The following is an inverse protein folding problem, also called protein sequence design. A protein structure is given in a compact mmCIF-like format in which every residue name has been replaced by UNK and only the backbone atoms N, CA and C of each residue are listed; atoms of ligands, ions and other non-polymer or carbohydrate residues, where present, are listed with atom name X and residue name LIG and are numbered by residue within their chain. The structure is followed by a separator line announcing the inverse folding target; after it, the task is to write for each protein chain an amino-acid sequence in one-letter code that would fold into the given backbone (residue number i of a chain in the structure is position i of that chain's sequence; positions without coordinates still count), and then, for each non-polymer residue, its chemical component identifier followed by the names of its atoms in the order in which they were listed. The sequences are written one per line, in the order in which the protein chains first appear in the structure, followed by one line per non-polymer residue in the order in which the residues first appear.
data_IF_723359798319
#
_entry.id   IF_723359798319
#
_cell.length_a   1.000
_cell.length_b   1.000
_cell.length_c   1.000
_cell.angle_alpha   90.00
_cell.angle_beta   90.00
_cell.angle_gamma   90.00
#
_symmetry.space_group_name_H-M   'P 1'
#
loop_
_entity.id
_entity.type
_entity.pdbx_description
1 polymer ?
#
# COMPACT_ATOMS: atom_id res chain seq x y z
N UNK A 1 -22.71 4.23 12.42
CA UNK A 1 -21.38 4.65 12.02
C UNK A 1 -21.88 6.58 12.32
N UNK A 2 -21.44 7.22 13.21
CA UNK A 2 -21.06 8.75 12.63
C UNK A 2 -21.13 8.79 10.95
N UNK A 3 -22.23 9.46 10.69
CA UNK A 3 -22.04 10.53 8.98
C UNK A 3 -21.83 11.18 9.58
N UNK A 4 -20.34 11.96 10.19
CA UNK A 4 -19.63 12.96 9.79
C UNK A 4 -18.73 13.16 8.64
N UNK A 5 -19.04 14.49 8.45
CA UNK A 5 -18.15 15.48 6.48
C UNK A 5 -16.78 14.84 7.07
N UNK A 6 -16.37 15.16 8.38
CA UNK A 6 -14.78 14.93 8.59
C UNK A 6 -14.53 13.49 8.53
N UNK A 7 -15.22 12.75 8.79
CA UNK A 7 -14.55 11.24 8.14
C UNK A 7 -14.65 10.86 7.10
N UNK A 8 -15.52 11.68 6.50
CA UNK A 8 -15.18 10.91 5.16
C UNK A 8 -14.80 12.05 4.56
N UNK A 9 -14.12 13.28 4.65
CA UNK A 9 -12.92 13.65 3.96
C UNK A 9 -11.42 12.83 4.39
N UNK A 10 -11.31 12.24 6.13
CA UNK A 10 -10.38 11.54 6.26
C UNK A 10 -10.02 10.68 5.03
N UNK A 11 -11.68 9.61 4.76
CA UNK A 11 -11.19 8.14 4.28
C UNK A 11 -11.30 8.57 2.44
N UNK A 12 -12.01 9.45 1.93
CA UNK A 12 -11.93 9.29 1.16
C UNK A 12 -10.87 10.32 -0.11
N UNK A 13 -10.27 11.06 0.74
CA UNK A 13 -9.72 11.90 0.20
C UNK A 13 -8.07 12.08 0.91
N UNK A 14 -7.86 12.49 2.28
CA UNK A 14 -7.10 12.53 2.86
C UNK A 14 -6.09 11.31 2.87
N UNK A 15 -6.43 10.27 3.18
CA UNK A 15 -5.70 9.03 3.43
C UNK A 15 -5.07 8.56 2.30
N UNK A 16 -5.86 8.88 0.99
CA UNK A 16 -5.58 8.51 -0.25
C UNK A 16 -4.53 9.40 -0.71
N UNK A 17 -4.49 10.35 -0.60
CA UNK A 17 -3.73 11.13 -0.66
C UNK A 17 -1.94 11.15 -0.11
N UNK A 18 -2.43 10.61 0.91
CA UNK A 18 -1.12 10.30 1.79
C UNK A 18 0.02 9.48 1.40
N UNK A 19 -0.96 8.45 1.29
CA UNK A 19 -0.58 6.88 0.64
C UNK A 19 0.61 7.26 -0.32
N UNK A 20 -0.42 8.34 -1.50
CA UNK A 20 0.94 8.71 -2.31
C UNK A 20 2.31 9.10 -1.93
N UNK A 21 2.44 9.93 -1.10
CA UNK A 21 3.96 10.52 -0.65
C UNK A 21 4.94 9.60 -0.31
N UNK A 22 4.18 7.97 -0.39
CA UNK A 22 5.05 7.15 0.36
C UNK A 22 5.44 6.43 -1.02
N UNK A 23 4.86 6.62 -2.33
CA UNK A 23 4.87 6.43 -3.23
C UNK A 23 5.89 6.95 -4.34
N UNK A 24 5.41 8.29 -3.95
CA UNK A 24 6.38 9.25 -5.01
C UNK A 24 7.96 9.47 -3.99
N UNK A 25 7.82 8.91 -2.60
CA UNK A 25 9.19 9.30 -2.09
C UNK A 25 9.74 8.03 -2.67
N UNK A 26 9.64 6.88 -2.84
CA UNK A 26 10.26 5.87 -2.96
C UNK A 26 10.49 5.75 -4.43
N UNK A 27 9.51 6.02 -5.53
CA UNK A 27 9.70 6.09 -6.78
C UNK A 27 11.05 7.41 -6.88
N UNK A 28 10.93 8.29 -6.25
CA UNK A 28 11.94 9.10 -6.48
C UNK A 28 13.73 9.06 -5.69
N UNK A 29 13.70 7.79 -5.08
CA UNK A 29 14.57 7.49 -4.48
C UNK A 29 14.73 6.62 -5.52
N UNK A 30 14.20 5.61 -6.05
CA UNK A 30 14.58 4.17 -6.87
C UNK A 30 15.33 5.02 -8.18
N UNK A 31 14.61 6.13 -8.74
CA UNK A 31 15.37 7.07 -10.04
C UNK A 31 16.46 7.72 -9.69
N UNK A 32 16.34 8.03 -8.30
CA UNK A 32 18.08 9.21 -8.61
C UNK A 32 19.14 8.34 -7.84
N UNK A 33 18.37 7.04 -6.79
CA UNK A 33 19.74 6.33 -6.00
C UNK A 33 20.20 5.50 -7.32
N UNK A 34 19.03 4.71 -7.85
CA UNK A 34 20.18 3.52 -8.90
C UNK A 34 20.02 4.30 -10.13
N UNK A 35 19.41 5.08 -10.79
CA UNK A 35 19.61 5.44 -12.28
C UNK A 35 20.53 6.72 -11.93
N UNK A 36 20.40 7.66 -11.09
CA UNK A 36 21.48 8.94 -11.23
C UNK A 36 20.77 10.13 -12.05
N UNK A 37 19.31 9.88 -12.13
CA UNK A 37 18.72 10.56 -12.79
C UNK A 37 16.71 10.41 -12.20
N UNK A 38 16.11 11.91 -12.11
CA UNK A 38 15.16 11.74 -12.14
C UNK A 38 13.72 11.98 -13.12
N UNK A 39 12.76 11.07 -13.38
CA UNK A 39 12.04 11.04 -14.32
C UNK A 39 10.84 11.30 -13.70
N UNK A 40 9.68 11.75 -14.46
CA UNK A 40 8.49 12.46 -13.92
C UNK A 40 6.89 10.88 -14.22
N UNK A 41 7.71 10.18 -14.85
CA UNK A 41 6.94 9.29 -16.35
C UNK A 41 6.63 7.89 -14.60
N UNK A 42 7.45 7.12 -14.42
CA UNK A 42 7.53 6.16 -13.29
C UNK A 42 7.30 6.83 -11.93
N UNK A 43 7.03 8.20 -11.50
CA UNK A 43 6.71 8.83 -10.31
C UNK A 43 4.56 9.27 -10.36
N UNK A 44 4.94 9.47 -12.00
CA UNK A 44 3.10 9.79 -11.94
C UNK A 44 2.42 8.58 -11.80
N UNK A 45 3.02 7.57 -12.70
CA UNK A 45 2.32 6.73 -12.85
C UNK A 45 2.26 5.80 -11.77
N UNK A 46 3.12 5.76 -10.72
CA UNK A 46 2.97 5.06 -9.36
C UNK A 46 2.05 5.77 -8.67
N UNK A 47 2.26 7.17 -8.39
CA UNK A 47 1.84 8.17 -7.47
C UNK A 47 0.03 7.89 -7.67
N UNK A 48 -0.21 7.84 -9.16
CA UNK A 48 -1.65 7.93 -9.69
C UNK A 48 -2.35 6.59 -9.51
N UNK A 49 -1.50 5.56 -10.12
CA UNK A 49 -1.68 3.76 -9.58
C UNK A 49 -1.86 3.97 -8.29
N UNK A 50 -1.25 4.26 -6.88
CA UNK A 50 -1.44 4.08 -5.91
C UNK A 50 -2.92 5.14 -5.31
N UNK A 51 -2.91 6.08 -5.42
CA UNK A 51 -4.09 6.69 -5.62
C UNK A 51 -5.68 6.09 -5.96
N UNK A 52 -5.42 5.64 -7.00
CA UNK A 52 -6.69 4.83 -7.99
C UNK A 52 -6.96 3.74 -6.91
N UNK A 53 -6.05 2.86 -6.55
CA UNK A 53 -6.19 1.10 -5.84
C UNK A 53 -6.62 2.05 -4.68
N UNK A 54 -6.16 2.74 -3.73
CA UNK A 54 -6.94 2.96 -2.22
C UNK A 54 -8.12 4.18 -2.22
N UNK A 55 -8.15 5.21 -3.37
CA UNK A 55 -9.22 5.50 -3.43
C UNK A 55 -10.60 5.34 -3.86
N UNK A 56 -10.44 3.97 -4.33
CA UNK A 56 -11.26 3.16 -4.68
C UNK A 56 -12.01 2.04 -4.07
N UNK A 57 -10.90 1.70 -3.45
CA UNK A 57 -11.23 0.70 -2.50
C UNK A 57 -11.87 1.26 -1.04
N UNK A 58 -11.47 2.43 -0.89
CA UNK A 58 -12.01 3.50 0.44
C UNK A 58 -13.43 3.87 -0.23
N UNK A 59 -13.55 4.08 -1.43
CA UNK A 59 -14.72 4.82 -2.32
C UNK A 59 -15.94 3.80 -2.35
N UNK A 60 -15.87 2.38 -2.73
CA UNK A 60 -16.69 1.34 -2.71
C UNK A 60 -17.10 0.62 -1.37
N UNK A 61 -16.27 1.02 -0.43
CA UNK A 61 -16.58 0.10 1.21
C UNK A 61 -17.54 0.95 1.65
N UNK A 62 -17.57 2.58 1.32
CA UNK A 62 -18.28 3.73 1.35
C UNK A 62 -19.37 3.84 0.91
N UNK A 63 -19.90 2.82 -0.40
CA UNK A 63 -21.16 3.01 -0.97
C UNK A 63 -22.58 2.94 -0.69
N UNK A 64 -22.49 1.86 0.66
CA UNK A 64 -23.54 2.24 0.93
C UNK A 64 -24.01 3.00 1.57
N UNK A 65 -22.73 4.00 2.41
CA UNK A 65 -23.16 5.35 3.52
C UNK A 65 -23.62 6.22 2.35
N UNK A 66 -23.04 6.33 1.29
CA UNK A 66 -23.22 7.49 -0.45
C UNK A 66 -24.97 7.37 -0.12
N UNK A 67 -25.34 6.09 -0.83
CA UNK A 67 -26.72 5.49 -0.84
C UNK A 67 -27.95 6.34 0.24
N UNK A 68 -27.33 6.39 1.53
CA UNK A 68 -27.83 6.86 3.02
C UNK A 68 -27.82 7.92 2.50
N UNK A 69 -26.89 8.51 2.49
CA UNK A 69 -26.60 10.15 2.68
C UNK A 69 -27.46 10.75 1.66
N UNK A 70 -27.92 9.92 0.52
CA UNK A 70 -29.02 10.48 -0.72
C UNK A 70 -29.86 10.44 -0.27
N UNK A 71 -30.59 9.36 0.21
CA UNK A 71 -31.85 9.25 0.66
C UNK A 71 -32.31 10.06 1.96
N UNK A 72 -31.35 10.36 3.16
CA UNK A 72 -31.29 10.97 3.92
C UNK A 72 -31.13 12.60 3.34
N UNK A 73 -30.79 12.99 2.35
CA UNK A 73 -30.77 14.45 1.85
C UNK A 73 -29.39 15.13 2.50
N UNK A 74 -28.19 14.40 3.27
CA UNK A 74 -27.16 14.83 3.51
C UNK A 74 -26.50 15.36 2.15
N UNK A 75 -26.62 16.18 2.09
CA UNK A 75 -25.83 17.06 0.66
C UNK A 75 -24.28 17.52 1.05
N UNK A 76 -23.89 17.76 2.27
CA UNK A 76 -22.32 17.72 2.47
C UNK A 76 -21.71 16.46 1.88
N UNK A 77 -22.18 15.09 2.60
CA UNK A 77 -21.86 14.23 2.52
C UNK A 77 -21.58 13.69 1.15
N UNK A 78 -22.63 14.28 0.04
CA UNK A 78 -23.12 13.74 -1.43
C UNK A 78 -21.66 14.49 -2.10
N UNK A 79 -21.41 15.56 -1.80
CA UNK A 79 -20.68 16.45 -1.78
C UNK A 79 -19.38 16.16 -2.19
N UNK A 80 -18.67 15.64 -0.73
CA UNK A 80 -17.36 14.68 -0.36
C UNK A 80 -16.88 13.90 -1.56
N UNK A 81 -18.29 12.88 -1.28
CA UNK A 81 -18.14 11.61 -2.49
C UNK A 81 -18.04 11.90 -3.65
N UNK A 82 -18.85 13.21 -3.90
CA UNK A 82 -18.31 13.69 -5.83
C UNK A 82 -16.91 14.37 -5.86
N UNK A 83 -16.58 15.24 -4.98
CA UNK A 83 -15.22 15.58 -5.03
C UNK A 83 -14.19 14.37 -4.96
N UNK A 84 -14.42 13.63 -4.21
CA UNK A 84 -13.59 12.16 -4.26
C UNK A 84 -13.67 11.36 -5.67
N UNK A 85 -15.08 11.12 -6.49
CA UNK A 85 -15.11 10.45 -7.78
C UNK A 85 -14.39 11.66 -8.94
N UNK A 86 -14.59 12.80 -8.60
CA UNK A 86 -13.70 13.87 -9.64
C UNK A 86 -12.31 13.67 -9.18
N UNK A 87 -11.70 13.26 -8.30
CA UNK A 87 -10.28 13.05 -7.74
C UNK A 87 -9.96 11.81 -8.47
N UNK A 88 -10.73 10.91 -8.68
CA UNK A 88 -10.45 9.52 -9.13
C UNK A 88 -10.17 9.85 -11.02
N UNK A 89 -11.69 10.05 -10.69
CA UNK A 89 -11.24 10.64 -12.83
C UNK A 89 -9.88 11.29 -13.46
N UNK A 90 -9.92 12.22 -12.47
CA UNK A 90 -8.37 13.26 -12.87
C UNK A 90 -7.14 12.71 -13.10
N UNK A 91 -7.20 11.76 -11.69
CA UNK A 91 -5.94 10.73 -11.44
C UNK A 91 -5.75 10.02 -12.45
N UNK A 92 -6.92 9.58 -12.87
CA UNK A 92 -6.66 8.19 -14.13
C UNK A 92 -6.61 8.95 -15.08
N UNK A 93 -6.99 9.99 -15.53
CA UNK A 93 -6.47 11.05 -16.57
C UNK A 93 -5.05 11.12 -16.95
N UNK A 94 -4.89 11.64 -15.54
CA UNK A 94 -3.14 11.91 -15.55
C UNK A 94 -2.47 10.54 -15.75
N UNK A 95 -2.43 9.55 -15.27
CA UNK A 95 -1.91 8.06 -15.46
C UNK A 95 -1.76 7.85 -16.46
N UNK A 96 -3.06 7.96 -17.44
CA UNK A 96 -3.46 7.66 -18.63
C UNK A 96 -2.24 8.32 -19.88
N UNK A 97 -2.25 10.26 -19.47
CA UNK A 97 -1.09 10.65 -20.10
C UNK A 97 0.25 9.76 -19.74
N UNK A 98 0.70 9.92 -18.51
CA UNK A 98 1.61 9.32 -18.22
C UNK A 98 2.25 8.13 -19.00
N UNK A 99 1.57 6.79 -18.97
CA UNK A 99 1.86 5.83 -20.05
C UNK A 99 1.33 6.19 -21.65
N UNK A 100 0.67 6.79 -21.99
CA UNK A 100 0.79 7.47 -23.20
C UNK A 100 2.40 8.15 -24.07
N UNK A 101 3.18 8.75 -22.40
CA UNK A 101 4.49 9.37 -22.57
C UNK A 101 5.69 7.79 -22.43
N UNK A 102 5.35 6.69 -22.16
CA UNK A 102 5.76 5.98 -21.75
C UNK A 102 6.19 4.90 -22.46
N UNK A 103 7.28 4.35 -22.44
CA UNK A 103 7.80 2.62 -23.41
C UNK A 103 6.24 1.95 -22.97
N UNK A 104 6.25 1.00 -24.03
CA UNK A 104 4.52 -0.18 -24.46
C UNK A 104 4.90 -1.05 -23.14
N UNK A 105 6.39 -1.55 -22.49
CA UNK A 105 6.47 -2.50 -21.64
C UNK A 105 6.23 -2.23 -20.58
N UNK A 106 6.24 -0.62 -20.05
CA UNK A 106 5.41 0.26 -18.97
C UNK A 106 4.11 -0.34 -18.93
N UNK A 107 3.50 0.02 -19.96
CA UNK A 107 1.61 -0.46 -19.71
C UNK A 107 1.64 -1.60 -19.64
N UNK A 108 2.04 -2.91 -19.66
CA UNK A 108 2.26 -4.57 -19.39
C UNK A 108 2.88 -4.53 -17.80
N UNK A 109 3.84 -3.87 -17.71
CA UNK A 109 4.02 -3.86 -15.71
C UNK A 109 3.60 -3.32 -15.40
N UNK A 110 2.85 -1.99 -15.57
CA UNK A 110 1.65 -1.04 -14.71
C UNK A 110 0.47 -2.14 -14.80
N UNK A 111 0.21 -2.24 -16.03
CA UNK A 111 -1.25 -3.41 -15.68
C UNK A 111 -0.83 -4.59 -15.01
N UNK A 112 -0.10 -5.41 -14.96
CA UNK A 112 0.22 -6.50 -14.23
C UNK A 112 0.06 -6.03 -12.65
N UNK A 113 0.76 -5.01 -12.25
CA UNK A 113 1.12 -4.76 -10.45
C UNK A 113 -0.38 -3.96 -10.30
N UNK A 114 -1.06 -3.08 -10.97
CA UNK A 114 -2.25 -2.19 -10.37
C UNK A 114 -3.05 -2.37 -10.85
N UNK A 115 -3.36 -3.45 -11.95
CA UNK A 115 -5.12 -4.25 -12.13
C UNK A 115 -5.15 -4.96 -10.71
N UNK A 116 -4.70 -5.84 -10.23
CA UNK A 116 -5.03 -6.74 -9.40
C UNK A 116 -5.44 -5.72 -8.05
N UNK A 117 -5.14 -4.68 -7.64
CA UNK A 117 -5.30 -3.36 -6.81
C UNK A 117 -6.40 -3.05 -7.40
N UNK A 118 -7.05 -2.82 -8.25
CA UNK A 118 -8.15 -1.94 -8.98
C UNK A 118 -9.13 -3.08 -8.88
N UNK A 119 -8.97 -4.21 -8.72
CA UNK A 119 -9.99 -5.16 -8.54
C UNK A 119 -10.16 -5.82 -7.25
N UNK A 120 -9.77 -5.58 -6.26
CA UNK A 120 -9.42 -5.79 -4.82
C UNK A 120 -10.48 -6.39 -3.87
N UNK A 121 -11.07 -5.87 -4.43
CA UNK A 121 -12.82 -5.88 -3.53
C UNK A 121 -13.45 -6.60 -4.43
N UNK A 122 -13.77 -7.42 -5.57
CA UNK A 122 -14.42 -7.58 -6.42
C UNK A 122 -14.60 -8.75 -6.98
N UNK A 123 -15.38 -9.63 -6.71
CA UNK A 123 -15.47 -11.22 -7.21
C UNK A 123 -15.11 -11.15 -8.25
N UNK A 124 -14.22 -11.94 -8.48
CA UNK A 124 -13.27 -12.36 -10.54
C UNK A 124 -13.28 -13.37 -10.79
N UNK A 125 -14.42 -14.26 -10.11
CA UNK A 125 -14.82 -16.07 -10.41
C UNK A 125 -15.18 -16.01 -9.36
N UNK A 126 -16.37 -17.35 -9.50
CA UNK A 126 -17.49 -17.72 -8.82
C UNK A 126 -16.70 -18.62 -8.50
N UNK A 127 -16.18 -19.76 -8.01
CA UNK A 127 -15.81 -21.15 -7.67
C UNK A 127 -17.13 -21.88 -6.66
N UNK A 128 -17.46 -22.72 -7.22
CA UNK A 128 -18.45 -23.76 -6.34
C UNK A 128 -17.44 -24.57 -6.10
N UNK A 129 -16.80 -23.96 -4.57
CA UNK A 129 -16.32 -24.29 -3.35
C UNK A 129 -17.47 -25.60 -2.31
N UNK A 130 -17.02 -26.33 -2.35
CA UNK A 130 -18.42 -27.61 -1.25
C UNK A 130 -17.04 -27.56 0.01
N UNK A 131 -18.19 -27.01 0.71
CA UNK A 131 -17.83 -26.96 2.22
C UNK A 131 -17.18 -27.84 2.63
N UNK A 132 -15.79 -27.75 3.08
CA UNK A 132 -15.11 -28.87 3.50
C UNK A 132 -15.08 -29.14 5.34
N UNK A 133 -15.84 -27.68 5.74
CA UNK A 133 -15.60 -27.77 6.77
C UNK A 133 -16.89 -28.29 7.79
N UNK A 134 -18.02 -28.74 7.20
CA UNK A 134 -19.33 -29.05 8.16
C UNK A 134 -19.52 -30.80 7.18
N UNK A 135 -18.26 -31.47 7.47
CA UNK A 135 -18.19 -32.71 7.27
C UNK A 135 -18.58 -33.43 8.47
N UNK A 136 -18.70 -33.42 9.36
CA UNK A 136 -18.78 -33.45 10.54
C UNK A 136 -19.98 -33.29 11.75
N UNK A 137 -20.83 -34.40 11.78
CA UNK A 137 -22.14 -34.35 12.58
C UNK A 137 -23.25 -34.43 11.52
N UNK A 138 -23.95 -35.61 11.21
CA UNK A 138 -25.06 -36.20 11.47
C UNK A 138 -26.54 -35.32 10.33
N UNK A 139 -26.36 -35.67 9.59
CA UNK A 139 -27.72 -35.78 8.93
C UNK A 139 -28.89 -34.46 8.97
N UNK A 140 -28.50 -33.82 7.96
CA UNK A 140 -29.04 -33.10 7.13
C UNK A 140 -29.06 -32.86 5.71
N UNK A 141 -30.16 -32.45 4.56
CA UNK A 141 -30.26 -32.67 3.18
C UNK A 141 -28.82 -31.75 2.73
N UNK A 142 -28.57 -31.93 1.32
CA UNK A 142 -27.53 -31.76 0.21
C UNK A 142 -27.42 -29.96 0.54
N UNK A 143 -27.82 -29.15 1.81
CA UNK A 143 -27.14 -27.79 1.71
C UNK A 143 -26.61 -27.11 0.58
N UNK A 144 -27.05 -26.68 -0.33
CA UNK A 144 -26.63 -26.01 -1.71
C UNK A 144 -25.43 -25.19 -1.87
N UNK A 145 -25.10 -25.36 -2.82
CA UNK A 145 -23.47 -24.51 -3.35
C UNK A 145 -23.59 -23.39 -3.12
N UNK A 146 -22.63 -23.03 -1.69
CA UNK A 146 -22.60 -21.27 -1.50
C UNK A 146 -21.88 -21.08 -2.38
N UNK A 147 -22.32 -19.84 -3.58
CA UNK A 147 -21.27 -19.42 -4.04
C UNK A 147 -20.51 -17.98 -3.46
N UNK A 148 -19.34 -18.46 -2.88
CA UNK A 148 -18.43 -17.85 -2.54
C UNK A 148 -17.93 -16.73 -3.68
N UNK A 149 -17.86 -16.01 -4.28
CA UNK A 149 -16.65 -15.53 -5.07
C UNK A 149 -15.62 -15.24 -4.64
N UNK A 150 -14.21 -15.65 -5.57
CA UNK A 150 -13.43 -15.16 -5.22
C UNK A 150 -12.99 -13.88 -5.23
N UNK A 151 -12.73 -13.50 -4.73
CA UNK A 151 -12.03 -11.71 -4.08
C UNK A 151 -10.56 -11.72 -3.84
N UNK A 152 -9.50 -11.03 -3.86
CA UNK A 152 -8.31 -11.11 -4.01
C UNK A 152 -8.03 -10.66 -2.10
N UNK A 153 -8.77 -10.05 -1.82
CA UNK A 153 -8.39 -9.41 -0.41
C UNK A 153 -8.96 -10.14 0.47
N UNK A 154 -9.74 -11.52 0.46
CA UNK A 154 -9.93 -12.60 1.16
C UNK A 154 -9.20 -13.62 1.24
N UNK A 155 -8.25 -13.65 0.25
CA UNK A 155 -7.14 -14.82 0.45
C UNK A 155 -6.39 -14.64 1.68
N UNK A 156 -6.63 -15.88 2.97
CA UNK A 156 -5.83 -15.93 3.59
C UNK A 156 -4.13 -15.76 4.21
N UNK A 157 -4.26 -14.49 4.32
CA UNK A 157 -2.89 -13.78 4.97
C UNK A 157 -2.03 -13.35 3.91
N UNK A 158 -3.11 -13.20 2.87
CA UNK A 158 -2.04 -13.18 1.21
C UNK A 158 -2.03 -10.96 1.33
N UNK A 159 -3.06 -10.37 1.74
CA UNK A 159 -3.18 -9.17 1.65
C UNK A 159 -2.34 -8.01 2.06
N UNK A 160 -1.48 -8.65 2.93
CA UNK A 160 -0.03 -7.77 3.20
C UNK A 160 0.82 -8.25 1.97
N UNK A 161 1.22 -9.30 2.14
CA UNK A 161 2.18 -9.65 0.81
C UNK A 161 1.64 -9.30 -0.37
N UNK A 162 0.70 -9.67 -1.07
CA UNK A 162 0.28 -9.05 -2.04
C UNK A 162 0.19 -7.40 -2.42
N UNK A 163 -0.22 -6.81 -1.73
CA UNK A 163 0.34 -5.34 -1.50
C UNK A 163 1.40 -5.02 -1.39
N UNK A 164 2.32 -5.54 -0.21
CA UNK A 164 3.97 -5.36 -0.25
C UNK A 164 4.79 -5.75 -1.84
N UNK A 165 4.29 -7.07 -2.36
CA UNK A 165 4.94 -7.17 -3.71
C UNK A 165 4.33 -5.85 -4.78
N UNK A 166 3.22 -5.56 -4.95
CA UNK A 166 3.41 -4.63 -5.85
C UNK A 166 3.79 -3.73 -5.42
N UNK A 167 3.54 -2.83 -4.35
CA UNK A 167 4.36 -1.59 -4.21
C UNK A 167 5.61 -1.54 -3.60
N UNK A 168 6.03 -2.74 -3.10
CA UNK A 168 7.56 -2.74 -3.71
C UNK A 168 8.44 -3.17 -4.96
N UNK A 169 8.31 -4.46 -5.61
CA UNK A 169 8.52 -5.33 -6.35
C UNK A 169 7.52 -4.21 -8.02
N UNK A 170 6.17 -3.94 -7.96
CA UNK A 170 5.83 -2.82 -9.13
C UNK A 170 6.56 -1.66 -9.00
N UNK A 171 6.71 -0.99 -7.95
CA UNK A 171 7.38 0.57 -8.04
C UNK A 171 8.48 0.28 -8.54
N UNK A 172 9.66 -0.89 -8.33
CA UNK A 172 11.05 -1.17 -8.91
C UNK A 172 10.82 -1.00 -10.72
N UNK A 173 10.32 -2.49 -10.60
CA UNK A 173 9.92 -2.91 -11.96
C UNK A 173 9.50 -1.55 -12.97
N UNK A 174 8.80 -0.67 -12.73
CA UNK A 174 8.02 0.57 -13.50
C UNK A 174 9.44 1.79 -13.61
N UNK A 175 10.19 1.82 -12.72
CA UNK A 175 11.24 2.77 -12.59
C UNK A 175 11.58 1.90 -13.87
N UNK A 176 12.50 0.77 -13.59
CA UNK A 176 13.12 0.11 -14.37
C UNK A 176 13.11 0.02 -15.57
N UNK A 177 11.23 -0.07 -16.21
CA UNK A 177 10.91 -0.19 -17.48
C UNK A 177 11.14 1.46 -17.81
N UNK A 178 11.21 2.38 -17.37
CA UNK A 178 11.23 3.81 -18.21
C UNK A 178 12.59 4.05 -18.02
N UNK A 179 13.60 3.27 -16.70
CA UNK A 179 15.09 4.36 -17.18
C UNK A 179 16.08 3.30 -17.33
N UNK A 180 16.21 2.31 -17.30
CA UNK A 180 17.20 1.20 -18.08
C UNK A 180 17.20 1.33 -19.36
N UNK A 181 16.63 1.63 -20.47
CA UNK A 181 17.40 2.32 -21.46
C UNK A 181 18.60 3.33 -21.38
N UNK A 182 18.68 4.36 -19.94
CA UNK A 182 19.31 5.23 -19.68
C UNK A 182 20.63 4.81 -18.62
N UNK A 183 21.08 3.73 -18.48
CA UNK A 183 21.35 3.08 -17.00
C UNK A 183 22.84 3.66 -17.78
N UNK A 184 23.38 4.72 -16.80
CA UNK A 184 25.13 5.12 -16.60
C UNK A 184 25.56 4.07 -15.82
N UNK A 185 26.56 3.62 -16.14
CA UNK A 185 27.04 2.95 -15.28
C UNK A 185 27.98 4.11 -14.01
N UNK A 186 26.83 4.00 -12.55
CA UNK A 186 26.98 4.93 -11.76
C UNK A 186 28.21 3.57 -10.52
N UNK A 187 29.00 3.69 -10.17
CA UNK A 187 29.69 3.20 -9.78
C UNK A 187 30.08 3.44 -8.43
N UNK A 188 29.06 4.43 -7.84
CA UNK A 188 28.76 5.25 -6.40
C UNK A 188 27.20 5.15 -6.16
N UNK A 189 26.43 4.21 -6.25
CA UNK A 189 25.54 4.59 -5.79
C UNK A 189 25.34 3.63 -4.28
N UNK A 190 25.29 4.41 -3.26
CA UNK A 190 24.98 4.10 -2.07
C UNK A 190 23.94 2.63 -1.88
N UNK A 191 23.29 2.59 -3.15
CA UNK A 191 22.11 2.15 -2.68
C UNK A 191 22.29 0.74 -3.90
N UNK A 192 21.80 -0.32 -3.83
CA UNK A 192 21.83 -1.73 -4.45
C UNK A 192 20.61 -1.63 -5.07
N UNK A 193 20.27 -2.21 -6.91
CA UNK A 193 18.83 -2.70 -6.99
C UNK A 193 18.04 -3.32 -5.76
N UNK A 194 19.09 -4.34 -5.39
CA UNK A 194 18.05 -5.67 -4.46
C UNK A 194 17.68 -5.29 -3.09
N UNK A 195 19.05 -4.01 -2.51
CA UNK A 195 18.47 -3.63 -1.35
C UNK A 195 16.98 -3.09 -1.32
N UNK A 196 16.94 -2.28 -2.09
CA UNK A 196 15.81 -1.26 -2.62
C UNK A 196 14.75 -2.11 -2.62
N UNK A 197 14.54 -3.11 -3.53
CA UNK A 197 13.46 -3.88 -3.79
C UNK A 197 13.28 -5.00 -2.75
N UNK A 198 13.78 -5.48 -1.80
CA UNK A 198 13.59 -6.06 -0.28
C UNK A 198 13.05 -5.52 0.49
N UNK A 199 13.92 -4.39 0.88
CA UNK A 199 13.54 -3.52 1.94
C UNK A 199 12.19 -2.85 1.68
N UNK A 200 11.86 -2.25 0.16
CA UNK A 200 10.66 -1.60 -0.14
C UNK A 200 9.29 -2.40 0.31
N UNK A 201 9.94 -3.82 -0.34
CA UNK A 201 8.92 -4.99 -0.20
C UNK A 201 8.36 -5.43 0.78
N UNK A 202 9.38 -5.93 1.98
CA UNK A 202 9.09 -5.66 3.27
C UNK A 202 8.58 -4.84 4.11
N UNK A 203 9.01 -3.26 3.89
CA UNK A 203 8.27 -2.24 4.62
C UNK A 203 6.82 -2.38 4.42
N UNK A 204 6.25 -2.36 3.34
CA UNK A 204 5.39 -2.68 2.96
C UNK A 204 4.41 -3.49 3.19
N UNK A 205 4.93 -4.58 3.37
CA UNK A 205 4.05 -5.33 4.42
C UNK A 205 3.67 -5.55 5.27
N UNK A 206 5.16 -5.06 5.90
CA UNK A 206 5.07 -4.90 7.44
C UNK A 206 3.82 -3.30 7.44
N UNK A 207 3.92 -2.77 6.99
CA UNK A 207 3.07 -1.76 7.38
C UNK A 207 1.81 -1.92 6.71
N UNK A 208 1.58 -2.87 5.67
CA UNK A 208 0.16 -2.60 5.75
C UNK A 208 -0.55 -3.87 6.95
N UNK A 209 0.37 -4.67 6.94
CA UNK A 209 -0.35 -5.77 8.28
C UNK A 209 -0.35 -4.82 9.51
N UNK A 210 0.32 -3.34 9.67
CA UNK A 210 -0.07 -2.24 10.97
C UNK A 210 -1.46 -1.74 10.86
N UNK A 211 -1.91 -1.95 9.09
CA UNK A 211 -3.41 -1.16 9.13
C UNK A 211 -3.76 -2.30 9.38
N UNK A 212 -4.12 -3.81 9.55
CA UNK A 212 -4.27 -4.69 9.86
C UNK A 212 -4.75 -5.19 11.32
N UNK A 213 -3.78 -4.93 11.99
CA UNK A 213 -3.49 -4.81 13.32
C UNK A 213 -4.61 -2.97 13.97
N UNK A 214 -4.97 -2.15 13.01
CA UNK A 214 -5.09 -1.25 13.65
C UNK A 214 -6.88 -1.61 13.36
N UNK A 215 -7.45 -1.99 12.34
CA UNK A 215 -8.48 -2.75 12.04
C UNK A 215 -9.20 -3.86 12.46
N UNK A 216 -8.21 -4.97 13.49
CA UNK A 216 -8.14 -6.15 13.99
C UNK A 216 -9.73 -6.13 14.54
N UNK A 217 -10.20 -5.45 15.10
CA UNK A 217 -11.77 -6.02 15.88
C UNK A 217 -12.61 -6.10 15.00
N UNK A 218 -13.03 -5.35 13.78
CA UNK A 218 -14.04 -5.12 12.58
C UNK A 218 -13.32 -6.13 11.47
N UNK A 219 -11.95 -6.56 11.12
CA UNK A 219 -11.57 -7.39 10.53
C UNK A 219 -11.93 -8.74 11.13
N UNK A 220 -12.08 -8.64 12.61
CA UNK A 220 -12.49 -10.51 13.21
C UNK A 220 -14.14 -10.83 13.20
N UNK A 221 -14.88 -9.60 13.40
CA UNK A 221 -15.81 -9.34 13.16
C UNK A 221 -16.68 -9.71 12.03
N UNK A 222 -15.93 -9.66 10.63
CA UNK A 222 -16.12 -9.73 9.17
C UNK A 222 -15.79 -10.88 9.25
N UNK A 223 -14.66 -11.48 10.03
CA UNK A 223 -14.00 -12.71 8.90
C UNK A 223 -13.49 -12.49 8.16
N UNK A 224 -12.58 -11.11 7.99
CA UNK A 224 -11.72 -11.11 6.99
C UNK A 224 -10.36 -11.69 7.23
N UNK A 225 -9.61 -13.09 6.40
CA UNK A 225 -8.72 -13.34 7.17
C UNK A 225 -6.99 -12.99 6.90
N UNK A 226 -7.38 -11.52 8.16
CA UNK A 226 -5.92 -10.91 7.76
C UNK A 226 -4.88 -11.64 8.53
N UNK A 227 -3.67 -10.96 8.78
CA UNK A 227 -2.70 -12.00 9.36
C UNK A 227 -2.92 -11.69 11.33
N UNK A 228 -3.10 -10.75 11.79
CA UNK A 228 -3.81 -10.81 13.53
C UNK A 228 -5.10 -11.27 13.53
N UNK A 229 -5.89 -11.42 12.59
CA UNK A 229 -7.19 -12.77 12.01
C UNK A 229 -6.32 -13.86 12.63
N UNK A 230 -5.89 -14.41 11.44
CA UNK A 230 -5.52 -15.92 11.13
C UNK A 230 -4.50 -16.27 12.78
N UNK A 231 -3.56 -15.72 13.27
CA UNK A 231 -2.56 -15.35 14.47
C UNK A 231 -3.67 -15.53 15.78
N UNK A 232 -4.96 -14.46 15.64
CA UNK A 232 -5.52 -14.57 16.72
C UNK A 232 -5.20 -14.20 17.91
N UNK A 233 -4.37 -13.03 17.67
CA UNK A 233 -3.35 -12.03 18.51
C UNK A 233 -2.78 -11.39 17.80
N UNK A 234 -2.87 -9.98 17.99
CA UNK A 234 -1.81 -8.52 17.73
C UNK A 234 -0.51 -8.76 18.30
N UNK A 235 -0.23 -9.24 19.33
CA UNK A 235 0.79 -9.88 19.94
C UNK A 235 1.61 -10.56 18.82
N UNK A 236 1.19 -11.60 18.77
CA UNK A 236 2.31 -12.68 17.67
C UNK A 236 2.73 -11.80 16.67
N UNK A 237 1.36 -10.72 15.93
CA UNK A 237 1.89 -10.37 14.42
C UNK A 237 3.02 -9.41 14.80
N UNK A 238 2.75 -8.32 15.69
CA UNK A 238 4.34 -7.18 16.42
C UNK A 238 5.50 -8.14 16.41
N UNK A 239 5.64 -9.45 16.73
CA UNK A 239 6.34 -10.24 17.39
C UNK A 239 7.22 -10.83 15.61
N UNK A 240 6.19 -11.39 14.95
CA UNK A 240 6.73 -11.29 13.23
C UNK A 240 6.74 -10.23 12.58
N UNK A 241 6.35 -8.94 13.13
CA UNK A 241 6.73 -7.78 11.95
C UNK A 241 7.93 -7.21 12.60
N UNK A 242 8.45 -7.17 14.22
CA UNK A 242 9.55 -7.09 14.51
C UNK A 242 11.05 -7.49 14.32
N UNK A 243 10.59 -9.11 13.80
CA UNK A 243 11.49 -10.15 13.16
C UNK A 243 11.81 -9.92 11.70
N UNK A 244 11.00 -9.43 10.78
CA UNK A 244 11.03 -9.29 9.81
C UNK A 244 11.69 -7.86 9.50
N UNK A 245 11.93 -6.57 10.56
CA UNK A 245 12.80 -5.66 10.48
C UNK A 245 13.82 -5.66 10.77
N UNK A 246 14.19 -6.90 12.01
CA UNK A 246 15.41 -7.45 12.49
C UNK A 246 15.83 -7.86 11.24
N UNK A 247 15.72 -8.67 10.13
CA UNK A 247 16.00 -9.38 9.18
C UNK A 247 16.48 -8.39 8.45
N UNK A 248 15.85 -7.28 7.97
CA UNK A 248 16.47 -6.45 7.26
C UNK A 248 17.54 -5.30 7.79
N UNK A 249 18.01 -5.13 9.00
CA UNK A 249 18.74 -4.73 9.74
C UNK A 249 19.80 -4.97 9.91
N UNK A 250 20.04 -6.57 10.13
CA UNK A 250 20.98 -7.53 9.54
C UNK A 250 21.93 -7.93 8.32
N UNK A 251 20.21 -7.93 7.34
CA UNK A 251 20.81 -8.25 5.76
C UNK A 251 21.64 -7.19 5.51
N UNK A 252 21.15 -5.86 6.12
CA UNK A 252 21.41 -4.43 5.08
C UNK A 252 22.03 -3.40 6.29
N UNK A 253 22.97 -4.18 7.24
CA UNK A 253 23.61 -3.19 8.39
C UNK A 253 24.29 -1.98 8.14
N UNK A 254 25.47 -2.52 6.48
CA UNK A 254 25.74 -0.89 6.43
C UNK A 254 24.92 0.10 5.36
N UNK A 255 23.99 -0.36 5.30
CA UNK A 255 23.10 0.37 4.39
C UNK A 255 21.96 1.26 5.67
N UNK A 256 23.07 2.67 6.09
CA UNK A 256 22.33 3.13 7.72
C UNK A 256 20.77 3.88 7.08
N UNK A 257 20.19 3.85 6.46
CA UNK A 257 19.07 4.43 5.71
C UNK A 257 17.96 3.14 6.28
N UNK A 258 18.69 2.56 5.00
CA UNK A 258 17.72 0.47 5.74
C UNK A 258 17.66 0.85 7.31
N UNK A 259 18.50 0.96 8.07
CA UNK A 259 18.33 0.12 9.22
C UNK A 259 17.65 1.73 10.06
N UNK A 260 17.80 2.65 9.80
CA UNK A 260 17.21 3.94 10.61
C UNK A 260 15.71 3.93 10.67
N UNK A 261 14.84 3.44 8.69
CA UNK A 261 13.79 3.15 8.68
C UNK A 261 13.60 1.99 9.66
N UNK A 262 14.29 0.54 9.59
CA UNK A 262 13.56 -0.49 10.06
C UNK A 262 13.93 -0.37 12.10
N UNK A 263 14.40 0.44 12.17
CA UNK A 263 14.26 0.59 13.54
C UNK A 263 13.00 1.75 13.99
N UNK A 264 12.79 2.43 13.01
CA UNK A 264 11.66 3.79 12.78
C UNK A 264 10.41 2.56 13.12
N UNK A 265 10.39 1.78 11.92
CA UNK A 265 9.18 0.60 11.68
C UNK A 265 8.87 -0.08 13.25
N UNK A 266 9.98 -0.96 13.71
CA UNK A 266 9.52 -1.55 14.59
C UNK A 266 9.33 -0.65 16.04
N UNK A 267 9.60 0.71 16.04
CA UNK A 267 9.25 1.18 17.55
C UNK A 267 7.77 1.80 17.23
N UNK A 268 7.28 1.71 15.95
CA UNK A 268 6.31 1.97 15.50
C UNK A 268 5.20 0.67 15.97
N UNK A 269 5.56 -0.21 15.10
CA UNK A 269 4.99 -1.63 15.70
C UNK A 269 4.67 -2.35 16.90
N UNK A 270 5.45 -1.26 18.07
CA UNK A 270 5.06 -1.65 19.41
C UNK A 270 4.68 -0.60 19.82
N UNK A 271 4.37 0.75 19.57
CA UNK A 271 3.91 2.10 19.83
C UNK A 271 2.37 1.99 19.66
N UNK A 272 1.89 1.36 18.70
CA UNK A 272 0.71 1.33 17.76
C UNK A 272 -0.20 -0.09 18.27
N UNK A 273 -1.37 0.03 18.62
CA UNK A 273 -2.04 -1.05 18.72
C UNK A 273 -3.45 -0.94 17.83
N UNK A 274 -4.65 -2.32 18.33
CA UNK A 274 -5.56 -1.73 18.01
C UNK A 274 -6.36 -1.12 19.10
N UNK A 275 -5.97 -0.30 20.05
CA UNK A 275 -7.01 1.03 20.00
C UNK A 275 -6.42 2.24 20.62
N UNK A 276 -5.54 2.40 19.47
CA UNK A 276 -4.70 3.28 19.30
C UNK A 276 -5.56 3.65 18.17
N UNK A 277 -5.55 5.59 18.57
CA UNK A 277 -6.02 5.99 17.45
C UNK A 277 -5.68 5.93 15.71
N UNK A 278 -6.74 5.87 14.95
CA UNK A 278 -6.20 5.37 13.26
C UNK A 278 -5.62 6.66 13.08
N UNK A 279 -5.95 7.88 13.45
CA UNK A 279 -4.58 9.20 13.36
C UNK A 279 -3.16 8.74 13.31
N UNK A 280 -3.15 8.02 14.34
CA UNK A 280 -1.82 7.51 14.41
C UNK A 280 -0.85 6.51 13.79
N UNK A 281 -1.48 5.78 13.03
CA UNK A 281 -1.23 5.10 11.85
C UNK A 281 -0.81 5.49 10.55
N UNK A 282 -0.91 7.15 10.60
CA UNK A 282 -0.36 7.33 9.29
C UNK A 282 1.25 7.76 9.45
N UNK A 283 1.59 7.82 11.13
CA UNK A 283 3.23 7.46 11.17
C UNK A 283 4.07 6.41 10.75
N UNK A 284 3.45 5.41 10.39
CA UNK A 284 3.70 4.25 9.71
C UNK A 284 3.50 4.34 8.57
N UNK A 285 3.09 5.73 7.68
CA UNK A 285 3.00 5.45 6.11
C UNK A 285 4.25 6.30 6.28
N UNK A 286 4.81 7.34 6.90
CA UNK A 286 6.01 8.24 6.69
C UNK A 286 7.05 7.50 7.20
N UNK A 287 7.50 6.16 7.21
CA UNK A 287 8.57 5.61 7.33
C UNK A 287 9.35 5.89 6.34
N UNK A 288 8.91 5.90 5.10
CA UNK A 288 9.83 5.84 4.02
C UNK A 288 10.11 7.03 3.42
N UNK A 289 9.51 8.17 3.13
CA UNK A 289 9.32 9.48 3.11
C UNK A 289 10.47 9.90 3.96
N UNK A 290 10.39 9.74 5.44
CA UNK A 290 11.36 10.61 6.58
C UNK A 290 12.48 10.02 6.53
N UNK A 291 12.71 8.47 5.92
CA UNK A 291 14.12 7.88 5.32
C UNK A 291 14.77 8.45 4.00
N UNK A 292 13.63 9.20 3.15
CA UNK A 292 14.27 9.12 1.72
C UNK A 292 14.57 10.77 2.44
N UNK A 293 13.91 11.58 2.41
CA UNK A 293 14.04 12.98 2.94
C UNK A 293 15.53 13.35 3.66
N UNK A 294 15.82 12.10 4.42
CA UNK A 294 17.23 12.52 5.44
C UNK A 294 18.61 12.17 4.45
N UNK A 295 18.20 11.02 3.67
CA UNK A 295 19.03 10.95 2.84
C UNK A 295 19.43 11.65 1.42
N UNK A 296 18.01 12.20 0.84
CA UNK A 296 18.42 13.55 -0.14
C UNK A 296 18.81 15.19 1.16
N UNK A 297 18.82 15.09 1.87
CA UNK A 297 19.39 15.91 3.19
C UNK A 297 21.25 16.27 3.29
N UNK A 298 21.01 14.75 3.65
CA UNK A 298 22.32 14.12 3.92
C UNK A 298 23.43 14.38 2.19
N UNK A 299 22.99 14.10 1.57
CA UNK A 299 23.80 14.27 -0.15
C UNK A 299 23.51 15.44 -0.64
N UNK A 300 22.68 16.53 -0.17
CA UNK A 300 22.91 17.80 0.04
C UNK A 300 23.91 18.32 0.85
N UNK A 301 24.10 18.51 2.13
CA UNK A 301 25.22 18.63 2.73
C UNK A 301 26.64 17.95 2.09
N UNK A 302 26.67 16.74 1.76
CA UNK A 302 27.94 16.89 1.03
C UNK A 302 28.39 17.57 -0.45
N UNK A 303 27.66 18.15 -0.66
CA UNK A 303 27.54 18.53 -1.98
C UNK A 303 28.20 20.02 -2.17
N UNK A 304 27.24 20.49 -0.36
CA UNK A 304 28.35 22.26 -0.27
C UNK A 304 29.67 22.40 -0.03
N UNK A 305 30.23 23.64 -0.45
CA UNK A 305 31.28 23.59 -0.70
C UNK A 305 31.68 23.23 0.64
N UNK A 306 32.60 22.49 2.03
CA UNK A 306 33.01 23.22 2.80
C UNK A 306 33.79 24.49 3.57
N UNK A 307 32.91 25.16 3.91
CA UNK A 307 33.48 26.64 4.32
C UNK A 307 34.74 26.49 4.68
N UNK A 308 36.21 26.73 3.62
CA UNK A 308 37.44 26.91 3.90
C UNK A 308 37.68 28.02 3.96
#
# INVERSE_FOLDING_TARGET
MDLSIPFFQSELLFYPSLSCVSSLSLTTLISYGVYGTLDWRPIVIFTCSDFLAMGLDHYLDNAENLAQARATGNDGVVSVFTQARMMLICVACILFGALLCSPIQTWAITALFVAPALVWNRPLFWLPIRDVANARGDDEEPAGFFKHGFVIKRIPGMKAIIIGVIRGCGTFAVVHSVLSPRLLNNESSMWTPTQLLIWSTINWICHTTMADVRDYIDDLKEEIPTLPVLFKSVLKTKVLLTFLHAVNIISFSHNVYIVFGSLYATLLVWLLDESSPRSHFVFSMEGQPLTIALYFAVQACKKLPAFA
#
